data_IF_366642227741
#
_entry.id   IF_366642227741
#
_cell.length_a   1.000
_cell.length_b   1.000
_cell.length_c   1.000
_cell.angle_alpha   90.00
_cell.angle_beta   90.00
_cell.angle_gamma   90.00
#
_symmetry.space_group_name_H-M   'P 1'
#
loop_
_entity.id
_entity.type
_entity.pdbx_description
1 polymer ?
#
# COMPACT_ATOMS: atom_id res chain seq x y z
N UNK A 1 8.39 -17.30 -13.15
CA UNK A 1 9.30 -18.55 -13.99
C UNK A 1 9.99 -19.68 -12.88
N UNK A 2 9.09 -20.75 -13.33
CA UNK A 2 9.68 -21.97 -12.37
C UNK A 2 11.75 -21.75 -13.38
N UNK A 3 12.74 -21.95 -12.51
CA UNK A 3 14.35 -22.09 -12.06
C UNK A 3 13.62 -23.36 -12.97
N UNK A 4 14.78 -23.31 -13.63
CA UNK A 4 15.06 -25.18 -14.28
C UNK A 4 16.19 -26.02 -13.70
N UNK A 5 16.23 -25.30 -11.81
CA UNK A 5 17.16 -26.10 -10.84
C UNK A 5 15.58 -26.28 -9.61
N UNK A 6 15.41 -27.88 -9.84
CA UNK A 6 14.41 -27.84 -8.45
C UNK A 6 15.08 -27.67 -7.17
N UNK A 7 16.01 -26.90 -6.76
CA UNK A 7 16.75 -26.81 -5.26
C UNK A 7 16.01 -25.58 -5.12
N UNK A 8 16.00 -24.58 -6.00
CA UNK A 8 16.20 -23.12 -6.39
C UNK A 8 14.75 -22.20 -6.29
N UNK A 9 13.57 -22.31 -6.87
CA UNK A 9 12.43 -21.80 -6.99
C UNK A 9 11.74 -22.16 -5.76
N UNK A 10 11.47 -20.79 -5.27
CA UNK A 10 10.14 -20.33 -4.75
C UNK A 10 8.97 -20.12 -4.50
N UNK A 11 8.10 -20.93 -3.75
CA UNK A 11 6.38 -20.68 -4.60
C UNK A 11 6.28 -19.16 -4.12
N UNK A 12 5.10 -18.77 -4.94
CA UNK A 12 4.64 -17.08 -4.61
C UNK A 12 4.32 -17.38 -3.34
N UNK A 13 3.96 -18.12 -2.21
CA UNK A 13 3.58 -18.14 -0.88
C UNK A 13 5.02 -18.19 -0.05
N UNK A 14 6.03 -18.86 -0.13
CA UNK A 14 7.10 -18.61 0.34
C UNK A 14 7.56 -17.28 0.29
N UNK A 15 8.17 -16.35 -1.20
CA UNK A 15 8.56 -15.55 -1.59
C UNK A 15 7.88 -14.51 -0.72
N UNK A 16 6.61 -14.29 -0.50
CA UNK A 16 5.48 -13.53 0.80
C UNK A 16 5.63 -13.72 1.73
N UNK A 17 6.29 -14.59 2.40
CA UNK A 17 6.81 -15.16 3.53
C UNK A 17 7.90 -14.29 3.94
N UNK A 18 8.80 -14.30 3.30
CA UNK A 18 10.24 -13.47 3.34
C UNK A 18 9.94 -12.10 3.35
N UNK A 19 9.19 -11.92 2.56
CA UNK A 19 8.49 -9.94 2.68
C UNK A 19 8.09 -9.84 4.03
N UNK A 20 7.15 -10.58 4.32
CA UNK A 20 6.57 -10.45 5.44
C UNK A 20 7.59 -10.11 6.48
N UNK A 21 8.28 -11.86 6.73
CA UNK A 21 9.61 -11.44 7.82
C UNK A 21 10.25 -10.49 7.46
N UNK A 22 10.85 -9.77 6.36
CA UNK A 22 11.80 -9.06 6.34
C UNK A 22 10.95 -7.70 7.00
N UNK A 23 9.54 -7.56 6.19
CA UNK A 23 9.22 -5.86 7.02
C UNK A 23 9.01 -5.47 8.40
N UNK A 24 8.62 -7.06 8.64
CA UNK A 24 8.55 -7.35 10.39
C UNK A 24 9.50 -6.77 10.94
N UNK A 25 10.57 -7.45 10.61
CA UNK A 25 12.67 -6.94 11.21
C UNK A 25 12.40 -5.79 11.19
N UNK A 26 12.08 -5.06 10.49
CA UNK A 26 12.46 -4.03 9.80
C UNK A 26 11.48 -2.60 10.11
N UNK A 27 10.70 -3.55 11.62
CA UNK A 27 9.91 -2.44 12.46
C UNK A 27 8.45 -1.65 11.34
N UNK A 28 8.16 -2.51 9.97
CA UNK A 28 6.96 -2.17 9.30
C UNK A 28 5.47 -2.80 10.11
N UNK A 29 4.82 -2.03 9.77
CA UNK A 29 3.00 -2.48 10.47
C UNK A 29 2.26 -3.29 9.14
N UNK A 30 3.07 -4.79 9.21
CA UNK A 30 2.31 -6.13 8.73
C UNK A 30 2.16 -7.11 9.14
N UNK A 31 0.68 -7.96 8.55
CA UNK A 31 0.33 -8.63 9.20
C UNK A 31 1.41 -9.56 9.84
N UNK A 32 1.34 -10.43 11.15
CA UNK A 32 2.50 -11.98 11.94
C UNK A 32 2.47 -12.72 10.84
N UNK A 33 3.51 -13.11 10.09
CA UNK A 33 3.71 -14.10 9.62
C UNK A 33 3.52 -15.31 10.64
N UNK A 34 2.57 -16.41 10.28
CA UNK A 34 2.57 -17.86 10.67
C UNK A 34 2.98 -19.24 10.29
N UNK A 35 3.44 -19.61 9.42
CA UNK A 35 3.25 -20.35 8.42
C UNK A 35 3.50 -20.24 7.00
N UNK A 36 5.01 -20.77 6.27
CA UNK A 36 4.37 -20.97 5.06
C UNK A 36 4.70 -22.07 4.62
N UNK A 37 4.63 -22.95 3.60
CA UNK A 37 5.05 -23.88 3.02
C UNK A 37 4.91 -24.19 1.52
N UNK A 38 6.16 -24.82 1.18
CA UNK A 38 5.78 -25.52 -0.49
C UNK A 38 5.54 -26.92 -0.88
N UNK A 39 5.16 -27.55 -1.80
CA UNK A 39 5.46 -28.82 -2.53
C UNK A 39 5.52 -28.81 -3.40
N UNK A 40 6.41 -29.97 -4.24
CA UNK A 40 7.23 -30.02 -5.65
C UNK A 40 6.34 -31.22 -5.55
N UNK A 41 5.31 -31.48 -6.87
CA UNK A 41 4.65 -32.51 -7.11
C UNK A 41 5.44 -32.83 -8.73
N UNK A 42 4.73 -33.81 -8.88
CA UNK A 42 5.03 -34.08 -10.37
C UNK A 42 5.59 -33.66 -11.29
N UNK A 43 6.13 -33.82 -12.27
CA UNK A 43 6.59 -32.47 -13.03
C UNK A 43 6.63 -31.44 -12.65
N UNK A 44 7.75 -31.10 -11.49
CA UNK A 44 7.94 -29.88 -11.28
C UNK A 44 6.92 -28.83 -10.68
N UNK A 45 5.27 -29.13 -10.98
CA UNK A 45 4.25 -28.21 -9.98
C UNK A 45 4.92 -27.90 -9.17
N UNK A 46 5.05 -26.59 -8.73
CA UNK A 46 5.55 -26.44 -7.54
C UNK A 46 3.83 -25.39 -6.96
N UNK A 47 3.43 -25.66 -5.83
CA UNK A 47 2.56 -25.77 -4.67
C UNK A 47 2.84 -24.77 -3.98
N UNK A 48 2.45 -23.84 -3.08
CA UNK A 48 2.62 -23.11 -1.82
C UNK A 48 1.26 -22.66 -1.24
N UNK A 49 1.81 -22.38 0.26
CA UNK A 49 0.89 -21.79 0.99
C UNK A 49 1.93 -20.84 1.89
N UNK A 50 1.04 -19.64 2.77
CA UNK A 50 0.85 -18.71 3.28
C UNK A 50 0.22 -18.70 4.31
N UNK A 51 0.10 -18.60 5.39
CA UNK A 51 -0.90 -18.26 6.57
C UNK A 51 -0.38 -17.33 7.43
N UNK A 52 -0.73 -15.88 7.43
CA UNK A 52 -0.53 -14.69 8.32
C UNK A 52 -1.70 -14.43 9.46
N UNK A 53 -1.49 -13.87 10.52
CA UNK A 53 -2.49 -13.60 11.23
C UNK A 53 -3.72 -12.85 11.06
N UNK A 54 -5.02 -13.36 11.40
CA UNK A 54 -6.21 -12.71 10.72
C UNK A 54 -6.01 -11.01 11.34
N UNK A 55 -6.20 -10.06 10.42
CA UNK A 55 -6.55 -8.92 10.81
C UNK A 55 -8.11 -8.54 11.64
N UNK A 56 -7.97 -9.74 12.46
CA UNK A 56 -9.66 -9.10 12.83
C UNK A 56 -9.94 -7.77 13.40
N UNK A 57 -11.11 -7.40 13.27
CA UNK A 57 -11.83 -5.96 14.06
C UNK A 57 -11.18 -4.87 13.07
N UNK A 58 -10.11 -5.05 11.65
CA UNK A 58 -9.80 -3.92 11.04
C UNK A 58 -10.20 -3.97 9.56
N UNK A 59 -10.73 -2.33 9.80
CA UNK A 59 -10.96 -1.86 8.30
C UNK A 59 -9.75 -0.93 7.34
N UNK A 60 -10.23 -1.73 6.37
CA UNK A 60 -9.12 -1.20 5.07
C UNK A 60 -9.28 0.72 4.80
N UNK A 61 -8.69 1.48 4.38
CA UNK A 61 -8.76 2.37 4.61
C UNK A 61 -9.64 2.86 3.76
N UNK A 62 -10.00 2.67 2.43
CA UNK A 62 -10.84 3.20 1.87
C UNK A 62 -12.30 3.43 2.58
N UNK A 63 -12.68 2.33 3.30
CA UNK A 63 -13.92 2.05 4.42
C UNK A 63 -13.78 2.69 5.43
N UNK A 64 -12.25 2.75 5.77
CA UNK A 64 -12.20 3.90 7.53
C UNK A 64 -12.56 4.82 7.47
N UNK A 65 -11.92 5.61 5.92
CA UNK A 65 -11.88 7.19 5.81
C UNK A 65 -13.13 7.66 6.09
N UNK A 66 -14.02 7.59 5.48
CA UNK A 66 -15.24 7.71 4.93
C UNK A 66 -16.52 7.52 6.39
N UNK A 67 -15.72 6.46 6.98
CA UNK A 67 -16.90 5.98 8.36
C UNK A 67 -16.11 6.71 9.63
N UNK A 68 -14.80 7.35 9.59
CA UNK A 68 -14.37 8.43 10.59
C UNK A 68 -14.88 9.78 10.01
N UNK A 69 -14.87 9.94 9.21
CA UNK A 69 -15.57 11.29 8.65
C UNK A 69 -16.80 11.43 8.55
N UNK A 70 -17.82 10.23 9.31
CA UNK A 70 -19.40 10.27 9.72
C UNK A 70 -19.52 9.80 10.90
N UNK A 71 -18.53 9.69 11.77
CA UNK A 71 -18.31 8.88 13.36
C UNK A 71 -17.98 10.30 14.06
N UNK A 72 -16.90 11.22 13.84
CA UNK A 72 -16.20 12.40 14.22
C UNK A 72 -16.58 13.70 14.11
N UNK A 73 -16.66 14.52 15.26
CA UNK A 73 -16.55 15.67 14.69
C UNK A 73 -15.68 16.54 14.03
N UNK A 74 -16.17 17.84 13.06
CA UNK A 74 -15.05 17.67 11.96
C UNK A 74 -13.17 18.48 12.72
N UNK A 75 -13.89 18.76 13.82
CA UNK A 75 -12.30 19.48 14.19
C UNK A 75 -11.43 18.13 14.53
N UNK A 76 -11.66 16.99 15.20
CA UNK A 76 -11.57 15.73 15.74
C UNK A 76 -10.87 15.05 14.36
N UNK A 77 -12.13 14.88 13.54
CA UNK A 77 -11.61 14.27 12.19
C UNK A 77 -10.76 15.09 11.57
N UNK A 78 -10.28 16.50 11.79
CA UNK A 78 -9.12 16.68 10.93
C UNK A 78 -7.69 16.41 11.65
N UNK A 79 -7.82 16.30 13.11
CA UNK A 79 -6.74 15.62 13.86
C UNK A 79 -6.51 14.40 13.55
N UNK A 80 -7.78 13.14 13.30
CA UNK A 80 -7.39 11.90 13.35
C UNK A 80 -6.66 11.74 11.67
N UNK A 81 -7.16 12.49 10.64
CA UNK A 81 -6.88 12.63 9.26
C UNK A 81 -5.35 13.02 9.42
N UNK A 82 -4.44 14.03 9.38
CA UNK A 82 -3.23 14.43 10.01
C UNK A 82 -3.07 13.43 10.28
N UNK A 83 -3.11 12.66 11.67
CA UNK A 83 -2.28 12.19 12.06
C UNK A 83 -1.91 10.45 11.37
N UNK A 84 -3.09 9.85 11.10
CA UNK A 84 -3.03 8.88 9.61
C UNK A 84 -2.16 9.39 8.56
N UNK A 85 -2.35 10.52 7.93
CA UNK A 85 -1.88 10.98 6.65
C UNK A 85 0.06 10.79 6.86
N UNK A 86 0.26 10.96 8.23
CA UNK A 86 1.81 10.95 8.44
C UNK A 86 1.97 9.81 8.89
N UNK A 87 1.64 8.96 9.73
CA UNK A 87 2.02 7.45 9.19
C UNK A 87 1.66 6.77 8.12
N UNK A 88 1.00 7.00 7.07
CA UNK A 88 1.10 6.78 5.41
C UNK A 88 2.56 7.38 5.04
N UNK A 89 2.34 8.06 5.24
CA UNK A 89 3.99 9.14 4.41
C UNK A 89 5.06 8.55 5.00
N UNK A 90 5.48 8.32 6.53
CA UNK A 90 6.25 7.45 7.02
C UNK A 90 6.41 6.35 6.42
N UNK A 91 5.60 5.40 6.62
CA UNK A 91 5.87 4.60 6.11
C UNK A 91 6.28 3.65 4.46
N UNK A 92 5.50 4.83 3.51
CA UNK A 92 6.15 4.85 2.45
C UNK A 92 7.47 5.07 2.37
N UNK A 93 7.54 6.29 2.91
CA UNK A 93 9.39 7.09 3.28
C UNK A 93 10.15 6.14 3.68
N UNK A 94 9.91 5.44 4.36
CA UNK A 94 10.71 4.21 5.03
C UNK A 94 11.40 3.46 4.04
N UNK A 95 9.99 3.03 3.59
CA UNK A 95 9.95 1.95 2.07
C UNK A 95 11.18 2.23 1.28
N UNK A 96 10.64 3.06 0.68
CA UNK A 96 11.55 3.85 -0.37
C UNK A 96 12.91 4.63 0.12
N UNK A 97 13.40 4.91 1.23
CA UNK A 97 15.00 5.22 1.54
C UNK A 97 15.37 4.15 1.62
N UNK A 98 14.68 3.09 2.04
CA UNK A 98 15.70 1.31 1.22
C UNK A 98 15.93 0.81 0.59
N UNK A 99 15.62 1.65 -0.39
CA UNK A 99 15.07 0.90 -1.94
C UNK A 99 13.92 0.22 -2.04
N UNK A 100 13.40 -0.33 -1.50
CA UNK A 100 11.90 -1.58 -1.41
C UNK A 100 10.66 -0.90 -1.90
N UNK A 101 9.82 -1.51 -2.47
CA UNK A 101 9.24 -0.89 -3.02
C UNK A 101 7.66 -1.65 -2.94
N UNK A 102 6.59 -1.49 -2.78
CA UNK A 102 5.45 -2.66 -2.69
C UNK A 102 4.89 -2.75 -4.26
N UNK A 103 5.37 -1.55 -5.11
CA UNK A 103 4.71 -1.97 -6.33
C UNK A 103 3.02 -1.61 -6.62
N UNK A 104 2.32 -2.02 -5.57
CA UNK A 104 0.83 -2.11 -5.74
C UNK A 104 0.53 -1.09 -4.33
N UNK A 105 1.25 0.16 -3.81
CA UNK A 105 0.99 0.76 -2.68
C UNK A 105 -0.86 1.55 -2.94
N UNK A 106 -1.48 0.59 -2.78
CA UNK A 106 -2.98 1.43 -2.96
C UNK A 106 -3.32 1.07 -1.09
N UNK A 107 -4.25 2.33 -1.38
CA UNK A 107 -4.85 3.11 -0.28
C UNK A 107 -5.61 1.82 0.78
N UNK A 108 -6.38 0.66 -0.47
CA UNK A 108 -7.55 -0.59 0.22
C UNK A 108 -6.22 -1.92 0.80
N UNK A 109 -4.69 -1.38 0.62
CA UNK A 109 -3.98 -2.18 1.47
C UNK A 109 -3.02 -1.50 2.29
N UNK A 110 -4.05 -0.96 2.73
CA UNK A 110 -3.66 -0.45 4.27
C UNK A 110 -4.73 -0.35 5.08
N UNK A 111 -4.80 -1.22 6.56
CA UNK A 111 -5.54 -1.58 7.18
C UNK A 111 -5.48 -0.46 8.49
N UNK A 112 -6.47 -0.34 9.45
CA UNK A 112 -6.21 0.21 10.94
C UNK A 112 -7.63 -0.53 11.40
N UNK A 113 -7.58 -0.61 12.97
CA UNK A 113 -8.77 -0.88 13.87
C UNK A 113 -9.86 -0.01 13.98
N UNK A 114 -10.97 -0.82 13.61
CA UNK A 114 -12.36 0.08 13.34
C UNK A 114 -12.54 0.69 14.83
N UNK A 115 -11.94 0.51 15.98
CA UNK A 115 -12.12 1.65 17.01
C UNK A 115 -11.74 2.97 16.81
N UNK A 116 -10.49 2.83 15.94
CA UNK A 116 -9.57 4.39 15.59
C UNK A 116 -10.98 4.65 14.66
N UNK A 117 -11.86 4.26 14.53
CA UNK A 117 -13.01 5.13 13.09
C UNK A 117 -14.07 6.02 14.12
N UNK A 118 -13.56 5.71 15.58
CA UNK A 118 -14.13 6.99 16.47
C UNK A 118 -13.54 7.48 17.33
N UNK A 119 -12.17 7.71 17.51
CA UNK A 119 -11.36 8.20 18.39
C UNK A 119 -9.98 8.73 17.65
N UNK A 120 -9.71 9.59 17.73
CA UNK A 120 -8.15 9.79 17.75
C UNK A 120 -7.10 9.07 18.72
N UNK A 121 -5.89 8.28 18.58
CA UNK A 121 -5.55 7.68 19.01
C UNK A 121 -4.14 8.90 19.52
N UNK A 122 -3.55 8.19 20.79
CA UNK A 122 -2.35 8.81 21.05
C UNK A 122 -1.01 8.68 20.19
N UNK A 123 -0.67 8.00 19.80
CA UNK A 123 0.10 7.54 18.40
C UNK A 123 -0.48 7.06 17.22
N UNK A 124 -0.21 7.19 15.72
CA UNK A 124 -0.43 6.81 15.31
C UNK A 124 0.75 5.88 14.48
N UNK A 125 1.57 5.59 15.16
CA UNK A 125 2.90 4.44 15.01
C UNK A 125 2.48 3.80 14.69
N UNK A 126 2.65 2.78 13.75
CA UNK A 126 2.67 1.63 13.62
C UNK A 126 0.57 0.71 13.32
N UNK A 127 0.32 2.07 13.86
CA UNK A 127 -1.33 1.98 13.71
C UNK A 127 -2.10 1.52 12.05
N UNK A 128 -1.15 1.97 10.99
CA UNK A 128 -1.70 1.26 9.69
C UNK A 128 -0.81 0.52 9.06
N UNK A 129 -1.44 -0.81 9.16
CA UNK A 129 -0.72 -2.28 8.47
C UNK A 129 -1.39 -2.20 7.23
N UNK A 130 0.23 -2.31 6.63
CA UNK A 130 0.05 -2.58 5.51
C UNK A 130 0.17 -4.59 4.80
N UNK A 131 -0.38 -4.67 4.06
CA UNK A 131 -0.94 -5.92 3.77
C UNK A 131 -0.44 -6.13 2.14
N UNK A 132 -0.76 -7.21 1.57
CA UNK A 132 -0.25 -7.73 -0.09
C UNK A 132 1.09 -7.66 -0.28
N UNK A 133 2.20 -8.04 0.11
CA UNK A 133 3.59 -8.15 0.11
C UNK A 133 4.06 -8.73 -0.88
N UNK A 134 3.28 -9.43 -2.00
CA UNK A 134 3.44 -10.68 -2.73
C UNK A 134 4.50 -10.31 -3.84
N UNK A 135 4.53 -8.48 -4.18
CA UNK A 135 5.18 -7.97 -4.97
C UNK A 135 6.78 -6.63 -4.48
N UNK A 136 6.16 -6.90 -3.08
CA UNK A 136 7.58 -6.21 -2.52
C UNK A 136 8.97 -6.66 -2.48
N UNK A 137 9.79 -5.51 -2.93
CA UNK A 137 11.11 -6.14 -3.61
C UNK A 137 11.92 -4.88 -3.23
N UNK A 138 13.30 -5.01 -3.70
CA UNK A 138 14.53 -3.99 -3.59
C UNK A 138 14.64 -3.63 -5.19
N UNK A 139 14.85 -2.26 -5.50
CA UNK A 139 15.39 -1.96 -6.65
C UNK A 139 16.01 -0.75 -6.70
N UNK A 140 17.77 -0.67 -6.77
CA UNK A 140 18.38 -0.26 -6.89
C UNK A 140 18.69 1.39 -7.66
N UNK A 141 18.71 -0.18 -9.22
CA UNK A 141 18.77 0.98 -10.55
C UNK A 141 17.33 1.95 -11.03
N UNK A 142 16.40 1.09 -10.86
CA UNK A 142 14.57 1.71 -11.16
C UNK A 142 13.91 2.42 -10.34
N UNK A 143 14.72 2.48 -8.91
CA UNK A 143 13.78 2.97 -7.63
C UNK A 143 13.07 3.99 -8.05
N UNK A 144 13.66 4.97 -8.95
CA UNK A 144 12.91 6.61 -9.21
C UNK A 144 11.33 6.02 -9.98
N UNK A 145 11.10 4.53 -10.80
CA UNK A 145 10.19 4.40 -11.57
C UNK A 145 9.59 3.81 -10.89
N UNK A 146 10.07 3.18 -9.66
CA UNK A 146 8.85 2.15 -8.64
C UNK A 146 8.34 2.91 -7.83
N UNK A 147 9.25 4.19 -7.08
CA UNK A 147 9.08 5.24 -6.37
C UNK A 147 7.26 6.11 -6.87
N UNK A 148 7.67 6.32 -8.24
CA UNK A 148 6.37 7.04 -8.96
C UNK A 148 5.39 6.49 -9.18
N UNK A 149 5.76 5.03 -9.63
CA UNK A 149 4.30 3.84 -9.50
C UNK A 149 4.09 3.80 -7.92
N UNK A 150 4.54 3.60 -6.99
CA UNK A 150 3.64 3.39 -5.86
C UNK A 150 3.26 4.73 -5.09
N UNK A 151 3.76 6.35 -5.23
CA UNK A 151 3.16 7.33 -4.65
C UNK A 151 1.57 7.21 -5.90
N UNK A 152 1.94 7.03 -7.43
CA UNK A 152 1.02 7.63 -7.76
C UNK A 152 -0.45 6.46 -7.88
N UNK A 153 -0.05 5.30 -7.10
CA UNK A 153 -1.30 4.69 -7.21
C UNK A 153 -1.64 4.93 -5.96
N UNK A 154 -0.91 5.28 -4.68
CA UNK A 154 -1.66 5.77 -3.42
C UNK A 154 -2.21 6.96 -3.54
N UNK A 155 -1.80 8.26 -4.29
CA UNK A 155 -2.89 9.22 -4.43
C UNK A 155 -4.03 8.76 -5.76
N UNK A 156 -4.10 7.92 -6.27
CA UNK A 156 -4.65 7.49 -7.53
C UNK A 156 -6.05 6.87 -6.27
N UNK A 157 -5.69 5.91 -5.29
CA UNK A 157 -6.71 5.38 -4.41
C UNK A 157 -7.32 6.04 -2.97
N UNK A 158 -6.29 6.95 -2.98
CA UNK A 158 -6.78 7.92 -2.12
C UNK A 158 -8.10 8.89 -2.54
N UNK A 159 -8.58 9.06 -3.38
CA UNK A 159 -9.69 9.48 -4.38
C UNK A 159 -11.21 8.97 -3.39
N UNK A 160 -11.51 9.12 -1.76
CA UNK A 160 -12.43 8.57 -1.14
C UNK A 160 -12.99 9.82 -0.32
N UNK A 161 -14.16 9.49 0.29
CA UNK A 161 -14.61 10.64 0.77
C UNK A 161 -14.28 11.01 2.05
N UNK A 162 -14.06 12.53 2.38
CA UNK A 162 -13.20 12.73 3.73
C UNK A 162 -11.67 12.70 3.43
N UNK A 163 -10.99 12.67 2.36
CA UNK A 163 -9.45 13.09 1.85
C UNK A 163 -10.04 13.73 1.15
N UNK A 164 -9.12 15.20 0.91
CA UNK A 164 -9.03 16.57 0.42
C UNK A 164 -7.54 16.75 -0.24
N UNK A 165 -7.78 17.81 -1.39
CA UNK A 165 -6.44 18.31 -2.03
C UNK A 165 -5.03 18.86 -1.19
N UNK A 166 -5.71 19.05 0.38
CA UNK A 166 -4.71 19.59 1.39
C UNK A 166 -3.93 18.27 2.57
N UNK A 167 -4.96 17.11 2.40
CA UNK A 167 -3.84 16.11 2.71
C UNK A 167 -3.28 15.41 1.77
N UNK A 168 -3.09 15.44 0.64
CA UNK A 168 -2.25 14.99 -0.07
C UNK A 168 -1.09 15.84 -0.64
N UNK A 169 -1.16 17.39 -0.20
CA UNK A 169 -0.44 18.16 -0.17
C UNK A 169 0.49 18.00 0.82
N UNK A 170 -0.66 17.55 2.36
CA UNK A 170 0.38 17.47 3.87
C UNK A 170 1.34 16.66 3.65
N UNK A 171 0.92 15.04 2.83
CA UNK A 171 1.24 13.97 3.03
C UNK A 171 2.93 14.16 2.00
N UNK A 172 2.96 14.87 0.88
CA UNK A 172 3.95 15.32 0.07
C UNK A 172 4.69 15.56 1.45
N UNK A 173 4.55 16.48 1.43
CA UNK A 173 5.46 17.43 2.45
C UNK A 173 6.00 16.59 3.21
N UNK A 174 5.06 15.58 3.99
CA UNK A 174 5.82 14.88 5.51
C UNK A 174 6.51 13.61 4.80
N UNK A 175 6.00 13.14 3.41
CA UNK A 175 7.02 12.24 2.98
C UNK A 175 8.52 13.02 2.46
N UNK A 176 8.52 13.99 2.14
CA UNK A 176 10.04 14.59 1.78
C UNK A 176 10.53 15.00 2.97
N UNK A 177 10.27 14.72 4.06
CA UNK A 177 10.87 15.26 5.25
C UNK A 177 11.53 14.10 5.61
N UNK A 178 13.36 14.25 5.89
CA UNK A 178 14.05 14.02 5.99
C UNK A 178 15.11 13.36 4.96
N UNK A 179 14.90 13.53 3.54
CA UNK A 179 15.29 12.81 2.94
C UNK A 179 17.25 13.50 2.56
N UNK A 180 18.16 12.92 2.84
CA UNK A 180 19.45 13.60 2.89
C UNK A 180 19.19 14.06 1.97
N UNK A 181 20.26 15.39 1.31
CA UNK A 181 20.90 15.70 0.34
C UNK A 181 19.41 16.31 -0.83
N UNK A 182 18.50 17.10 -0.71
CA UNK A 182 18.11 18.60 -2.11
C UNK A 182 16.68 18.70 -1.33
N UNK A 183 16.25 19.94 -1.13
CA UNK A 183 14.66 19.76 -0.73
C UNK A 183 14.21 20.22 -2.29
N UNK A 184 14.19 19.82 -3.43
CA UNK A 184 13.67 20.17 -4.85
C UNK A 184 13.88 19.22 -5.56
N UNK A 185 13.26 17.88 -5.08
CA UNK A 185 12.68 16.92 -6.24
C UNK A 185 11.42 16.97 -6.79
N UNK A 186 11.32 18.89 -7.30
CA UNK A 186 10.06 19.12 -7.71
C UNK A 186 9.27 18.62 -8.64
N UNK A 187 10.32 18.12 -9.65
CA UNK A 187 10.12 17.42 -11.16
C UNK A 187 9.35 15.98 -10.55
N UNK A 188 9.46 15.43 -9.45
CA UNK A 188 8.72 14.40 -9.31
C UNK A 188 7.03 14.26 -9.04
N UNK A 189 6.75 15.28 -9.14
CA UNK A 189 5.40 15.55 -8.86
C UNK A 189 4.53 15.67 -10.03
N UNK A 190 5.20 16.57 -11.15
CA UNK A 190 4.77 16.02 -12.36
C UNK A 190 4.42 14.58 -13.12
N UNK A 191 5.98 13.81 -12.67
CA UNK A 191 6.12 12.26 -13.13
C UNK A 191 4.81 11.22 -12.27
N UNK A 192 4.41 12.00 -11.12
CA UNK A 192 3.32 11.05 -10.32
C UNK A 192 1.76 11.23 -10.67
N UNK A 193 1.43 13.22 -11.60
CA UNK A 193 0.67 13.22 -11.19
C UNK A 193 0.37 12.83 -13.07
N UNK A 194 1.14 12.75 -14.15
CA UNK A 194 1.16 12.25 -14.97
C UNK A 194 1.13 10.25 -15.09
N UNK A 195 1.82 9.80 -14.34
CA UNK A 195 1.46 8.17 -13.88
C UNK A 195 -0.24 8.09 -12.98
N UNK A 196 -0.67 9.11 -12.75
CA UNK A 196 -1.85 8.95 -12.00
C UNK A 196 -3.02 9.51 -12.92
N UNK A 197 -2.70 10.14 -13.55
CA UNK A 197 -3.73 10.19 -15.08
C UNK A 197 -3.77 9.09 -15.68
N UNK A 198 -3.02 8.14 -15.92
CA UNK A 198 -3.08 7.21 -16.83
C UNK A 198 -3.54 6.29 -16.34
N UNK A 199 -3.69 6.25 -14.49
CA UNK A 199 -4.14 5.24 -13.98
C UNK A 199 -5.68 5.78 -14.24
N UNK A 200 -6.41 6.77 -13.80
CA UNK A 200 -7.57 7.48 -14.03
C UNK A 200 -8.12 6.74 -15.01
N UNK A 201 -7.12 7.53 -16.77
CA UNK A 201 -7.88 7.24 -18.31
C UNK A 201 -8.40 5.10 -18.35
N UNK A 202 -7.23 4.91 -18.08
CA UNK A 202 -7.15 3.15 -17.76
C UNK A 202 -8.57 2.50 -17.24
N UNK A 203 -8.96 3.08 -16.39
CA UNK A 203 -9.88 2.39 -15.55
C UNK A 203 -11.87 2.87 -15.50
N UNK A 204 -11.40 4.14 -16.41
CA UNK A 204 -12.48 4.80 -16.84
C UNK A 204 -12.72 4.23 -18.23
N UNK A 205 -12.16 4.08 -19.14
CA UNK A 205 -11.91 2.61 -20.48
C UNK A 205 -12.85 1.17 -19.83
N UNK A 206 -12.41 0.75 -18.50
CA UNK A 206 -13.25 -0.29 -18.30
C UNK A 206 -13.90 -0.25 -17.87
N UNK A 207 -14.50 0.64 -16.80
CA UNK A 207 -16.07 0.70 -16.35
C UNK A 207 -17.18 0.94 -17.19
N UNK A 208 -16.65 1.77 -18.30
CA UNK A 208 -17.42 1.99 -19.77
C UNK A 208 -17.81 0.63 -20.62
N UNK A 209 -16.44 -0.07 -20.86
CA UNK A 209 -16.24 -1.14 -21.49
C UNK A 209 -17.49 -2.57 -20.94
N UNK A 210 -17.69 -2.57 -19.30
CA UNK A 210 -18.26 -3.39 -18.41
C UNK A 210 -19.97 -3.14 -18.50
N UNK A 211 -20.43 -1.89 -19.62
CA UNK A 211 -21.62 -1.40 -19.25
C UNK A 211 -22.37 -1.97 -20.03
N UNK A 212 -21.43 -2.02 -21.04
CA UNK A 212 -22.10 -2.50 -22.74
C UNK A 212 -22.49 -3.97 -22.98
N UNK A 213 -22.48 -5.21 -21.97
CA UNK A 213 -22.71 -6.34 -22.39
C UNK A 213 -23.68 -6.57 -21.66
N UNK A 214 -24.83 -6.36 -21.33
CA UNK A 214 -26.33 -6.50 -20.83
C UNK A 214 -26.79 -6.11 -22.05
N UNK A 215 -27.64 -6.43 -22.94
CA UNK A 215 -28.79 -6.59 -23.93
C UNK A 215 -29.52 -7.78 -23.39
N UNK A 216 -30.77 -7.80 -24.03
CA UNK A 216 -31.78 -8.72 -22.80
C UNK A 216 -31.86 -9.50 -24.07
N UNK A 217 -31.88 -10.71 -24.00
CA UNK A 217 -32.78 -11.32 -25.11
C UNK A 217 -33.63 -12.77 -24.20
#
# INVERSE_FOLDING_TARGET
MATLFPGGAWSPGLQEWQRLCWAKDEGFPVPRPVAAGQFVGPWYRLQGFLAVEELYGMLPLHQAVPLAMARLDPTTFLRWKRGLTAELARVARELHRRKVFHKDLYFCHFYIPDDLTRRVPESWENRAVMIDLHRLDRHRVTALWWRVKDLAQLLYSSDVPGVTARDRVRFWKLYRTGWPGRPSRSWLRPLIRWKWQLYRRHNHRRSTAGIGTGSPG
#
